data_IF_133514798845
#
_entry.id   IF_133514798845
#
_cell.length_a   1.000
_cell.length_b   1.000
_cell.length_c   1.000
_cell.angle_alpha   90.00
_cell.angle_beta   90.00
_cell.angle_gamma   90.00
#
_symmetry.space_group_name_H-M   'P 1'
#
loop_
_entity.id
_entity.type
_entity.pdbx_description
1 polymer ?
#
# COMPACT_ATOMS: atom_id res chain seq x y z
N UNK A 1 -1.39 11.79 32.70
CA UNK A 1 -1.40 10.70 31.87
C UNK A 1 0.43 11.07 31.22
N UNK A 2 0.81 9.79 31.35
CA UNK A 2 2.55 9.99 31.11
C UNK A 2 3.00 9.40 30.39
N UNK A 3 3.47 10.45 29.09
CA UNK A 3 3.38 9.73 27.68
C UNK A 3 5.09 8.72 27.79
N UNK A 4 5.35 7.62 27.34
CA UNK A 4 7.07 7.20 26.99
C UNK A 4 7.35 7.43 25.95
N UNK A 5 6.38 8.33 25.14
CA UNK A 5 6.70 8.79 23.98
C UNK A 5 6.93 9.87 23.21
N UNK A 6 7.60 11.07 22.95
CA UNK A 6 6.98 12.23 22.65
C UNK A 6 7.08 12.23 21.27
N UNK A 7 6.44 12.71 20.84
CA UNK A 7 6.27 12.53 18.40
C UNK A 7 7.61 13.20 18.35
N UNK A 8 7.84 14.63 19.01
CA UNK A 8 9.20 15.10 18.54
C UNK A 8 10.29 14.84 18.37
N UNK A 9 10.34 13.62 19.33
CA UNK A 9 11.30 12.94 18.87
C UNK A 9 11.52 11.67 18.13
N UNK A 10 10.53 11.69 17.52
CA UNK A 10 10.99 10.49 16.39
C UNK A 10 11.41 11.43 15.63
N UNK A 11 12.04 10.23 14.58
CA UNK A 11 12.75 11.05 12.96
C UNK A 11 12.14 10.06 12.22
N UNK A 12 12.51 9.88 10.61
CA UNK A 12 12.17 9.33 9.62
C UNK A 12 13.53 8.99 9.17
N UNK A 13 14.12 8.22 8.71
CA UNK A 13 15.35 7.97 7.79
C UNK A 13 15.46 6.48 6.85
N UNK A 14 14.87 7.68 5.97
CA UNK A 14 15.33 6.80 4.42
C UNK A 14 16.42 6.83 3.58
N UNK A 15 15.98 6.14 2.68
CA UNK A 15 17.03 6.67 1.34
C UNK A 15 16.51 6.94 0.52
N UNK A 16 16.94 8.37 -0.41
CA UNK A 16 16.34 8.78 -1.60
C UNK A 16 15.13 7.83 -2.44
N UNK A 17 14.01 8.02 -1.90
CA UNK A 17 12.95 6.74 -2.31
C UNK A 17 12.26 7.29 -3.77
N UNK A 18 12.79 6.48 -4.85
CA UNK A 18 12.26 6.31 -6.31
C UNK A 18 11.33 5.60 -6.67
N UNK A 19 9.55 5.79 -7.02
CA UNK A 19 9.07 4.96 -7.60
C UNK A 19 9.19 4.54 -9.17
N UNK A 20 9.01 3.33 -9.58
CA UNK A 20 8.74 3.22 -10.93
C UNK A 20 8.47 4.08 -11.61
N UNK A 21 9.07 4.40 -12.79
CA UNK A 21 8.32 5.99 -13.52
C UNK A 21 7.52 5.20 -14.20
N UNK A 22 6.85 4.39 -14.29
CA UNK A 22 5.73 3.31 -14.93
C UNK A 22 4.45 3.75 -13.72
N UNK A 23 4.47 3.57 -12.16
CA UNK A 23 3.86 4.03 -11.34
C UNK A 23 4.11 5.62 -11.00
N UNK A 24 4.67 6.27 -11.55
CA UNK A 24 4.43 7.79 -11.40
C UNK A 24 3.66 8.25 -12.63
N UNK A 25 3.72 7.74 -13.72
CA UNK A 25 2.71 8.15 -14.86
C UNK A 25 1.40 7.40 -14.98
N UNK A 26 0.84 5.97 -14.14
CA UNK A 26 -0.36 6.08 -13.84
C UNK A 26 -0.79 6.91 -12.64
N UNK A 27 0.02 7.34 -11.60
CA UNK A 27 -0.53 8.22 -10.04
C UNK A 27 -1.28 9.49 -10.79
N UNK A 28 -0.70 10.45 -12.04
CA UNK A 28 -0.28 11.38 -12.16
C UNK A 28 -1.78 11.58 -13.37
N UNK A 29 -2.22 10.41 -13.75
CA UNK A 29 -3.82 10.20 -14.20
C UNK A 29 -4.74 9.64 -13.24
N UNK A 30 -4.38 8.54 -12.90
CA UNK A 30 -5.75 8.47 -11.71
C UNK A 30 -5.83 9.08 -10.61
N UNK A 31 -5.04 10.40 -10.17
CA UNK A 31 -5.41 11.37 -9.28
C UNK A 31 -6.14 12.57 -9.56
N UNK A 32 -6.88 12.49 -11.01
CA UNK A 32 -7.37 13.68 -11.83
C UNK A 32 -8.70 12.82 -11.93
N UNK A 33 -8.82 11.74 -12.13
CA UNK A 33 -10.29 10.93 -12.64
C UNK A 33 -10.72 9.67 -11.86
N UNK A 34 -11.69 9.74 -10.65
CA UNK A 34 -11.81 8.65 -9.89
C UNK A 34 -11.98 7.34 -10.91
N UNK A 35 -12.44 7.16 -12.04
CA UNK A 35 -12.95 6.40 -12.68
C UNK A 35 -11.66 5.52 -13.25
N UNK A 36 -10.77 6.21 -13.32
CA UNK A 36 -9.42 6.03 -13.96
C UNK A 36 -8.55 5.11 -12.67
N UNK A 37 -8.99 5.87 -11.62
CA UNK A 37 -8.48 5.38 -10.35
C UNK A 37 -9.45 3.64 -10.21
N UNK A 38 -10.11 3.17 -10.28
CA UNK A 38 -11.22 2.41 -10.36
C UNK A 38 -10.92 1.39 -11.15
N UNK A 39 -10.39 1.62 -12.40
CA UNK A 39 -10.52 1.06 -13.53
C UNK A 39 -8.83 -0.03 -13.04
N UNK A 40 -8.08 1.17 -12.75
CA UNK A 40 -6.78 0.99 -12.81
C UNK A 40 -6.34 -0.12 -11.49
N UNK A 41 -7.57 0.26 -10.49
CA UNK A 41 -7.37 -0.84 -9.04
C UNK A 41 -7.97 -2.34 -10.01
N UNK A 42 -9.09 -2.55 -10.10
CA UNK A 42 -9.82 -3.62 -10.88
C UNK A 42 -8.39 -4.20 -12.50
N UNK A 43 -8.16 -3.56 -13.13
CA UNK A 43 -7.40 -3.90 -13.97
C UNK A 43 -5.81 -5.18 -12.95
N UNK A 44 -5.17 -4.15 -12.48
CA UNK A 44 -4.45 -4.66 -11.12
C UNK A 44 -4.90 -5.93 -10.72
N UNK A 45 -6.12 -6.16 -10.21
CA UNK A 45 -6.80 -7.51 -9.40
C UNK A 45 -6.86 -8.78 -10.26
N UNK A 46 -7.60 -7.90 -11.88
CA UNK A 46 -7.71 -8.98 -12.12
C UNK A 46 -6.87 -9.75 -13.30
N UNK A 47 -5.75 -8.88 -13.94
CA UNK A 47 -4.81 -8.92 -14.76
C UNK A 47 -3.53 -9.10 -14.16
N UNK A 48 -3.55 -10.66 -13.29
CA UNK A 48 -2.27 -10.69 -12.25
C UNK A 48 -1.03 -10.99 -13.21
N UNK A 49 -0.31 -11.15 -14.50
CA UNK A 49 0.18 -11.65 -15.44
C UNK A 49 0.23 -11.62 -17.01
N UNK A 50 0.91 -10.68 -16.91
CA UNK A 50 1.03 -9.55 -18.05
C UNK A 50 1.87 -11.09 -19.23
N UNK A 51 2.43 -11.65 -19.06
CA UNK A 51 3.16 -12.77 -20.03
C UNK A 51 2.45 -14.01 -20.46
N UNK A 52 1.38 -14.18 -19.65
CA UNK A 52 0.11 -15.59 -19.92
C UNK A 52 -1.09 -14.94 -20.51
N UNK A 53 -1.64 -13.41 -20.66
CA UNK A 53 -2.33 -12.49 -21.59
C UNK A 53 -2.07 -12.28 -22.45
N UNK A 54 -2.58 -11.94 -23.84
CA UNK A 54 -2.18 -11.50 -25.13
C UNK A 54 -2.92 -9.88 -24.69
N UNK A 55 -1.96 -8.73 -25.26
CA UNK A 55 -2.39 -7.64 -25.26
C UNK A 55 -3.66 -6.92 -25.83
N UNK A 56 -4.42 -7.83 -26.96
CA UNK A 56 -5.90 -7.74 -27.28
C UNK A 56 -6.74 -8.41 -25.99
N UNK A 57 -6.63 -9.35 -25.29
CA UNK A 57 -7.76 -9.65 -24.23
C UNK A 57 -7.11 -8.92 -22.45
N UNK A 58 -6.32 -8.31 -22.77
CA UNK A 58 -6.17 -6.92 -21.32
C UNK A 58 -6.81 -5.73 -22.02
N UNK A 59 -6.50 -5.40 -23.02
CA UNK A 59 -7.45 -4.57 -23.88
C UNK A 59 -9.30 -4.51 -23.76
N UNK A 60 -9.46 -5.55 -24.14
CA UNK A 60 -11.10 -5.71 -23.79
C UNK A 60 -11.24 -5.55 -22.47
N UNK A 61 -10.01 -6.20 -21.40
CA UNK A 61 -11.43 -6.31 -19.90
C UNK A 61 -10.73 -4.71 -19.70
N UNK A 62 -9.89 -3.77 -20.27
CA UNK A 62 -9.89 -2.84 -19.66
C UNK A 62 -11.55 -1.64 -20.22
N UNK A 63 -11.64 -2.35 -21.55
CA UNK A 63 -12.92 -1.84 -21.96
C UNK A 63 -14.30 -2.45 -21.48
N UNK A 64 -14.25 -3.54 -20.98
CA UNK A 64 -15.16 -4.01 -19.92
C UNK A 64 -15.42 -3.13 -18.98
N UNK A 65 -13.77 -2.81 -17.86
CA UNK A 65 -14.25 -2.30 -16.90
C UNK A 65 -14.62 -0.90 -17.09
N UNK A 66 -14.67 -0.02 -18.39
CA UNK A 66 -14.72 1.47 -18.19
C UNK A 66 -16.30 1.05 -18.35
N UNK A 67 -17.28 0.51 -19.70
CA UNK A 67 -18.67 0.09 -19.69
C UNK A 67 -18.62 -0.76 -18.18
N UNK A 68 -18.30 -1.04 -17.33
CA UNK A 68 -18.86 -1.43 -16.01
C UNK A 68 -18.96 -0.14 -15.61
N UNK A 69 -18.40 1.05 -15.32
CA UNK A 69 -18.33 1.67 -14.92
C UNK A 69 -19.67 2.61 -15.17
N UNK A 70 -19.70 3.09 -16.69
CA UNK A 70 -20.62 4.08 -17.51
C UNK A 70 -21.68 3.47 -17.34
N UNK A 71 -22.25 2.40 -17.57
CA UNK A 71 -23.51 1.99 -17.69
C UNK A 71 -24.15 1.35 -16.50
N UNK A 72 -23.28 0.61 -15.60
CA UNK A 72 -24.30 0.21 -14.13
C UNK A 72 -24.07 1.15 -12.54
N UNK A 73 -22.50 2.06 -13.08
CA UNK A 73 -22.60 3.10 -11.86
C UNK A 73 -22.95 4.62 -12.28
N UNK A 74 -23.64 4.73 -13.93
CA UNK A 74 -24.00 6.19 -14.40
C UNK A 74 -22.49 7.09 -14.60
N UNK A 75 -21.50 6.54 -14.22
CA UNK A 75 -20.21 7.49 -14.64
C UNK A 75 -19.98 8.05 -15.60
N UNK A 76 -19.23 9.35 -15.59
CA UNK A 76 -18.22 9.76 -16.70
C UNK A 76 -16.92 9.49 -16.58
N UNK A 77 -16.89 9.03 -17.32
CA UNK A 77 -15.16 8.72 -17.29
C UNK A 77 -14.44 9.43 -18.25
N UNK A 78 -13.99 10.15 -17.78
CA UNK A 78 -12.87 11.46 -19.01
C UNK A 78 -12.22 10.34 -19.98
N UNK A 79 -12.64 10.61 -21.46
CA UNK A 79 -12.39 10.12 -22.28
C UNK A 79 -10.79 10.16 -22.70
N UNK A 80 -10.09 11.66 -22.63
CA UNK A 80 -8.91 11.78 -22.56
C UNK A 80 -7.76 10.83 -21.38
N UNK A 81 -8.01 11.28 -20.34
CA UNK A 81 -7.79 10.78 -19.24
C UNK A 81 -7.56 8.95 -19.25
N UNK A 82 -8.82 8.23 -19.84
CA UNK A 82 -8.67 7.01 -19.82
C UNK A 82 -7.83 6.51 -21.46
N UNK A 83 -8.22 7.36 -22.19
CA UNK A 83 -7.49 7.14 -23.09
C UNK A 83 -5.49 7.10 -22.96
N UNK A 84 -5.57 7.79 -22.17
CA UNK A 84 -3.99 7.62 -21.66
C UNK A 84 -3.02 6.98 -21.16
N UNK A 85 -4.35 6.36 -19.83
CA UNK A 85 -4.42 5.53 -19.08
C UNK A 85 -3.96 3.96 -19.61
N UNK A 86 -4.96 4.05 -20.69
CA UNK A 86 -5.24 2.64 -21.27
C UNK A 86 -3.55 2.38 -22.45
N UNK A 87 -3.02 3.74 -22.90
CA UNK A 87 -1.97 3.46 -23.41
C UNK A 87 -0.60 2.90 -22.65
N UNK A 88 -0.57 3.37 -20.87
CA UNK A 88 0.37 3.13 -20.34
C UNK A 88 0.09 1.59 -19.85
N UNK A 89 -0.99 1.51 -19.50
CA UNK A 89 -1.28 -0.12 -19.07
C UNK A 89 -1.45 -0.89 -19.73
N UNK A 90 -1.81 -0.85 -21.48
CA UNK A 90 -1.37 -2.16 -22.54
C UNK A 90 0.09 -1.83 -22.70
N UNK A 91 1.34 -1.16 -22.53
CA UNK A 91 2.63 -1.25 -22.36
C UNK A 91 3.12 -2.30 -21.82
N UNK A 92 2.76 -2.61 -20.85
CA UNK A 92 2.89 -3.70 -19.88
C UNK A 92 2.80 -5.13 -20.40
N UNK A 93 2.04 -5.03 -21.70
CA UNK A 93 1.75 -6.24 -22.44
C UNK A 93 2.52 -6.41 -23.25
N UNK A 94 3.67 -5.99 -24.37
CA UNK A 94 4.07 -5.48 -25.24
C UNK A 94 5.41 -5.70 -25.13
N UNK A 95 5.76 -4.75 -24.05
CA UNK A 95 7.56 -4.03 -23.36
C UNK A 95 8.12 -5.34 -22.96
N UNK A 96 8.84 -5.43 -23.99
CA UNK A 96 9.93 -6.52 -23.79
C UNK A 96 10.70 -6.65 -22.32
N UNK A 97 10.69 -5.68 -22.31
CA UNK A 97 11.57 -5.11 -20.39
C UNK A 97 10.46 -5.23 -19.16
N UNK A 98 9.37 -5.75 -19.53
CA UNK A 98 8.22 -5.60 -18.59
C UNK A 98 8.02 -7.27 -18.66
N UNK A 99 8.58 -8.26 -17.50
CA UNK A 99 8.48 -9.37 -17.31
C UNK A 99 7.76 -9.64 -16.38
N UNK A 100 7.07 -11.04 -15.78
CA UNK A 100 6.29 -10.94 -15.12
C UNK A 100 6.18 -10.44 -13.55
N UNK A 101 7.72 -10.72 -13.15
CA UNK A 101 8.28 -9.85 -11.66
C UNK A 101 8.55 -8.52 -11.72
N UNK A 102 8.70 -7.99 -13.38
CA UNK A 102 8.93 -6.68 -12.98
C UNK A 102 7.44 -5.57 -12.88
N UNK A 103 6.03 -6.52 -13.49
CA UNK A 103 5.11 -6.30 -13.75
C UNK A 103 3.95 -6.27 -12.18
N UNK A 104 4.91 -7.22 -11.47
CA UNK A 104 4.25 -7.47 -9.77
C UNK A 104 5.20 -6.29 -9.24
N UNK A 105 6.08 -6.01 -9.17
CA UNK A 105 6.44 -4.65 -8.57
C UNK A 105 5.92 -3.07 -8.80
N UNK A 106 5.60 -3.33 -10.12
CA UNK A 106 4.98 -2.11 -10.74
C UNK A 106 3.28 -2.05 -9.77
N UNK A 107 2.83 -2.89 -10.01
CA UNK A 107 1.66 -2.92 -9.63
C UNK A 107 1.70 -3.26 -7.90
N UNK A 108 2.74 -3.90 -7.13
CA UNK A 108 2.75 -3.67 -5.81
C UNK A 108 3.07 -2.32 -5.48
N UNK A 109 3.99 -1.59 -5.91
CA UNK A 109 4.32 -0.02 -5.83
C UNK A 109 3.48 1.04 -6.37
N UNK A 110 2.38 0.36 -6.61
CA UNK A 110 1.68 1.22 -7.29
C UNK A 110 0.61 1.44 -5.72
N UNK A 111 0.76 0.12 -5.11
CA UNK A 111 -0.61 0.93 -3.85
C UNK A 111 0.00 1.43 -3.08
N UNK A 112 1.38 1.39 -2.69
CA UNK A 112 2.29 1.99 -1.80
C UNK A 112 2.34 3.67 -2.01
N UNK A 113 2.33 3.78 -3.76
CA UNK A 113 1.93 5.16 -3.93
C UNK A 113 0.42 5.83 -4.21
N UNK A 114 -0.36 5.08 -3.59
CA UNK A 114 -1.57 5.39 -3.70
C UNK A 114 -2.04 5.61 -2.30
N UNK A 115 -1.30 5.05 -1.10
CA UNK A 115 -1.27 5.08 0.31
C UNK A 115 -0.21 6.73 0.66
N UNK A 116 0.24 6.91 -0.52
CA UNK A 116 1.59 7.90 0.02
C UNK A 116 0.71 9.19 -0.44
N UNK A 117 0.00 9.03 -1.54
CA UNK A 117 -1.03 10.04 -2.14
C UNK A 117 -1.75 10.41 -0.99
N UNK A 118 -2.50 9.13 -0.22
CA UNK A 118 -3.55 9.50 0.37
C UNK A 118 -3.07 10.01 2.09
N UNK A 119 -1.80 10.01 1.93
CA UNK A 119 -1.39 10.35 3.45
C UNK A 119 -0.81 11.79 3.31
N UNK A 120 -0.01 12.38 2.20
CA UNK A 120 0.47 13.42 1.40
C UNK A 120 -0.36 14.37 2.19
N UNK A 121 -0.33 15.05 3.37
CA UNK A 121 -0.89 16.37 3.32
C UNK A 121 0.34 17.54 3.16
N UNK A 122 -0.32 18.55 2.54
CA UNK A 122 0.39 19.53 1.97
C UNK A 122 0.95 20.39 3.15
N UNK A 123 2.41 20.90 3.07
CA UNK A 123 2.79 21.63 4.48
C UNK A 123 4.18 20.97 4.36
N UNK A 124 5.15 22.47 5.42
CA UNK A 124 6.23 22.11 5.80
C UNK A 124 6.73 20.67 6.81
N UNK A 125 5.53 20.46 7.21
CA UNK A 125 4.91 20.15 8.94
C UNK A 125 5.05 18.61 8.82
N UNK A 126 4.58 17.69 7.29
CA UNK A 126 4.06 16.59 7.61
C UNK A 126 5.27 15.95 6.14
N UNK A 127 5.70 14.37 6.76
CA UNK A 127 6.40 13.83 5.92
C UNK A 127 5.96 12.58 5.76
N UNK A 128 5.88 12.01 4.63
CA UNK A 128 5.81 10.80 4.16
C UNK A 128 6.61 10.00 3.62
N UNK A 129 7.00 8.83 4.59
CA UNK A 129 8.28 8.08 3.89
C UNK A 129 7.98 7.07 3.75
N UNK A 130 8.84 6.37 2.48
CA UNK A 130 8.52 4.74 1.77
C UNK A 130 9.60 4.14 2.49
N UNK A 131 9.15 2.63 3.04
CA UNK A 131 10.36 1.84 4.11
C UNK A 131 11.36 2.50 4.64
N UNK A 132 11.36 3.97 5.54
CA UNK A 132 11.77 4.42 6.49
C UNK A 132 12.36 3.38 7.70
N UNK A 133 13.57 3.72 7.82
CA UNK A 133 13.82 3.50 9.76
C UNK A 133 13.09 4.34 10.51
N UNK A 134 12.56 4.12 11.82
CA UNK A 134 12.05 4.75 12.70
C UNK A 134 12.58 5.11 14.06
N UNK A 135 13.30 6.11 13.86
CA UNK A 135 14.22 6.27 15.63
C UNK A 135 13.09 7.13 16.57
N UNK A 136 14.07 7.02 17.36
CA UNK A 136 13.27 7.39 18.40
C UNK A 136 14.48 8.46 19.61
N UNK A 137 14.52 9.44 19.77
CA UNK A 137 16.01 9.83 20.03
C UNK A 137 16.78 9.41 19.73
N UNK A 138 17.71 9.18 18.41
CA UNK A 138 18.24 8.58 17.27
C UNK A 138 18.85 7.39 17.28
N UNK A 139 17.88 6.67 18.59
CA UNK A 139 18.03 5.57 18.07
C UNK A 139 17.01 4.72 17.43
N UNK A 140 16.67 3.49 16.80
CA UNK A 140 16.77 3.16 16.22
C UNK A 140 15.54 1.93 17.28
N UNK A 141 14.04 2.47 16.29
CA UNK A 141 12.73 1.71 17.21
C UNK A 141 12.97 0.07 17.78
N UNK A 142 12.76 -0.28 18.46
CA UNK A 142 13.15 -1.69 19.55
C UNK A 142 14.04 -2.26 19.07
N UNK A 143 15.59 -1.18 19.12
CA UNK A 143 17.15 -2.19 18.96
C UNK A 143 17.22 -2.95 19.69
N UNK A 144 16.87 -3.44 20.97
CA UNK A 144 16.79 -4.76 21.69
C UNK A 144 15.95 -5.95 21.12
N UNK A 145 15.43 -5.81 20.03
CA UNK A 145 14.50 -6.82 19.65
C UNK A 145 14.69 -7.65 18.43
N UNK A 146 14.49 -8.87 17.81
CA UNK A 146 15.13 -9.36 16.47
C UNK A 146 14.21 -9.03 15.44
N UNK A 147 13.05 -8.41 15.21
CA UNK A 147 12.23 -7.71 14.24
C UNK A 147 12.57 -5.94 13.85
N UNK A 148 13.34 -5.23 14.85
CA UNK A 148 14.26 -4.20 14.73
C UNK A 148 14.65 -3.53 14.00
N UNK A 149 14.74 -4.30 12.24
CA UNK A 149 15.15 -4.13 11.35
C UNK A 149 13.51 -4.28 10.42
N UNK A 150 12.94 -4.46 10.72
CA UNK A 150 11.41 -4.63 10.07
C UNK A 150 10.77 -2.99 9.87
N UNK A 151 10.27 -3.10 8.41
CA UNK A 151 9.91 -1.34 8.50
C UNK A 151 8.21 -1.75 7.94
N UNK A 152 7.81 -0.57 7.79
CA UNK A 152 6.57 -0.53 7.34
C UNK A 152 6.57 0.06 5.86
N UNK A 153 5.66 0.01 4.83
CA UNK A 153 6.10 0.31 3.45
C UNK A 153 5.65 1.70 2.91
N UNK A 154 4.83 2.63 3.88
CA UNK A 154 4.76 4.17 4.22
C UNK A 154 4.51 4.19 5.69
N UNK A 155 4.97 5.68 5.93
CA UNK A 155 4.86 5.92 7.51
C UNK A 155 4.98 7.47 6.96
N UNK A 156 3.43 7.99 7.85
CA UNK A 156 3.93 9.77 7.68
C UNK A 156 4.05 9.45 9.34
N UNK A 157 4.48 10.78 9.58
CA UNK A 157 5.01 11.65 10.96
C UNK A 157 4.30 13.41 10.79
N UNK A 158 3.52 13.91 11.16
CA UNK A 158 3.34 15.13 11.35
C UNK A 158 3.74 15.60 13.16
N UNK A 159 4.24 16.13 13.57
CA UNK A 159 4.97 16.87 14.70
C UNK A 159 3.76 18.02 14.88
N UNK A 160 3.16 18.63 14.03
CA UNK A 160 2.40 19.80 14.47
C UNK A 160 1.20 19.17 14.90
N UNK A 161 0.44 18.75 13.88
CA UNK A 161 -0.71 17.87 13.80
C UNK A 161 -0.68 16.69 15.01
N UNK A 162 0.25 16.24 15.67
CA UNK A 162 0.57 15.14 16.34
C UNK A 162 0.13 13.80 15.70
N UNK A 163 0.51 13.70 14.39
CA UNK A 163 0.38 12.49 13.77
C UNK A 163 1.24 11.37 13.20
N UNK A 164 0.82 10.12 13.65
CA UNK A 164 2.03 8.93 13.37
C UNK A 164 1.04 7.46 12.83
N UNK A 165 1.57 7.29 11.50
CA UNK A 165 0.85 6.70 10.85
C UNK A 165 1.67 5.44 10.01
N UNK A 166 1.38 4.37 10.44
CA UNK A 166 2.30 3.35 9.73
C UNK A 166 1.36 2.35 9.00
N UNK A 167 1.96 2.17 8.11
CA UNK A 167 1.13 1.69 6.84
C UNK A 167 1.64 0.25 6.02
N UNK A 168 1.22 -1.04 5.93
CA UNK A 168 1.75 -2.00 5.34
C UNK A 168 0.98 -2.35 3.95
N UNK A 169 1.82 -2.54 3.13
CA UNK A 169 1.50 -2.32 1.69
C UNK A 169 1.07 -3.63 1.13
N UNK A 170 0.16 -4.48 0.98
CA UNK A 170 -0.01 -6.22 0.68
C UNK A 170 -0.80 -5.69 -0.42
N UNK A 171 -0.63 -6.01 -1.73
CA UNK A 171 -1.11 -5.78 -3.13
C UNK A 171 -2.09 -6.95 -3.03
N UNK A 172 -2.07 -7.94 -2.66
CA UNK A 172 -2.33 -9.48 -2.57
C UNK A 172 -2.20 -10.02 -1.28
N UNK A 173 -2.88 -9.78 -0.10
CA UNK A 173 -2.71 -10.62 1.23
C UNK A 173 -2.78 -12.09 1.38
N UNK A 174 -3.31 -12.96 0.71
CA UNK A 174 -3.10 -14.31 0.22
C UNK A 174 -1.77 -14.92 0.22
N UNK A 175 -1.12 -14.30 -0.61
CA UNK A 175 0.33 -14.50 -0.71
C UNK A 175 1.20 -14.85 0.73
N UNK A 176 0.98 -13.35 1.59
CA UNK A 176 1.66 -12.96 2.92
C UNK A 176 1.00 -13.93 3.85
N UNK A 177 -0.12 -14.29 3.65
CA UNK A 177 -1.07 -15.63 4.75
C UNK A 177 -0.31 -16.66 4.12
N UNK A 178 -0.43 -16.87 2.94
CA UNK A 178 0.11 -18.16 2.36
C UNK A 178 1.84 -18.53 2.88
N UNK A 179 2.53 -17.45 3.34
CA UNK A 179 3.97 -17.31 3.84
C UNK A 179 3.62 -17.67 5.30
N UNK A 180 2.81 -16.82 5.77
CA UNK A 180 2.47 -16.81 7.30
C UNK A 180 2.28 -18.40 8.25
N UNK A 181 1.05 -18.86 7.25
CA UNK A 181 0.30 -19.80 7.53
C UNK A 181 0.99 -21.23 7.27
N UNK A 182 2.60 -21.25 6.80
CA UNK A 182 3.18 -22.67 6.00
C UNK A 182 3.09 -23.47 7.22
N UNK A 183 3.20 -24.53 7.19
CA UNK A 183 3.57 -25.49 8.56
C UNK A 183 4.47 -26.85 7.49
N UNK A 184 4.86 -26.13 6.57
CA UNK A 184 5.77 -27.74 6.03
C UNK A 184 7.04 -27.35 6.46
N UNK A 185 8.63 -28.04 5.54
CA UNK A 185 9.25 -27.84 6.06
C UNK A 185 10.63 -27.34 5.06
N UNK A 186 9.94 -26.53 3.70
CA UNK A 186 11.37 -26.45 2.82
C UNK A 186 11.74 -24.99 3.28
N UNK A 187 12.87 -25.21 3.39
CA UNK A 187 13.99 -24.20 3.72
C UNK A 187 13.44 -22.62 3.61
N UNK A 188 13.38 -22.37 2.05
CA UNK A 188 13.08 -21.16 1.29
C UNK A 188 12.12 -21.07 1.52
N UNK A 189 11.00 -21.50 2.38
CA UNK A 189 8.78 -20.44 2.39
C UNK A 189 9.61 -20.69 4.09
N UNK A 190 10.59 -21.14 4.88
CA UNK A 190 10.60 -20.87 6.29
C UNK A 190 11.29 -19.67 6.31
N UNK A 191 12.50 -19.42 5.47
CA UNK A 191 12.96 -17.96 5.80
C UNK A 191 11.84 -16.53 5.09
N UNK A 192 10.89 -17.07 4.69
CA UNK A 192 10.11 -16.45 4.05
C UNK A 192 8.90 -16.26 5.05
N UNK A 193 8.65 -16.93 5.84
CA UNK A 193 7.95 -17.42 6.84
C UNK A 193 8.12 -16.29 7.95
N UNK A 194 9.98 -16.64 8.42
CA UNK A 194 10.68 -16.07 9.57
C UNK A 194 10.36 -14.56 8.97
N UNK A 195 10.73 -14.24 7.92
CA UNK A 195 10.52 -12.47 7.77
C UNK A 195 8.90 -12.31 8.00
N UNK A 196 8.39 -12.78 7.46
CA UNK A 196 6.68 -12.26 7.81
C UNK A 196 6.05 -12.00 9.26
N UNK A 197 6.91 -13.00 9.61
CA UNK A 197 6.37 -13.23 11.38
C UNK A 197 7.27 -11.98 11.60
N UNK A 198 8.42 -11.31 11.42
CA UNK A 198 9.07 -10.92 12.50
C UNK A 198 8.25 -8.97 11.57
N UNK A 199 8.18 -9.00 10.71
CA UNK A 199 7.10 -7.98 10.38
C UNK A 199 6.16 -7.76 11.12
N UNK A 200 4.82 -8.71 11.38
CA UNK A 200 3.96 -8.89 12.48
C UNK A 200 4.71 -8.85 13.59
N UNK A 201 5.63 -8.81 14.09
CA UNK A 201 5.88 -8.67 15.41
C UNK A 201 6.01 -7.24 15.65
N UNK A 202 6.88 -6.61 14.63
CA UNK A 202 7.19 -5.14 14.67
C UNK A 202 6.01 -4.49 14.67
N UNK A 203 4.74 -4.34 13.39
CA UNK A 203 3.38 -3.98 13.71
C UNK A 203 2.87 -3.92 15.04
N UNK A 204 2.65 -5.27 15.35
CA UNK A 204 2.01 -5.25 17.19
C UNK A 204 2.60 -4.40 18.09
N UNK A 205 4.04 -4.36 17.90
CA UNK A 205 4.80 -3.52 18.95
C UNK A 205 4.21 -2.26 18.79
N UNK A 206 4.26 -1.97 17.36
CA UNK A 206 3.94 -0.25 17.75
C UNK A 206 2.48 0.12 17.96
N UNK A 207 1.56 -1.08 17.23
CA UNK A 207 0.17 -1.33 17.44
C UNK A 207 -0.33 -1.29 19.48
N UNK A 208 0.63 -1.90 20.14
CA UNK A 208 0.52 -1.94 21.50
C UNK A 208 1.12 -0.42 22.06
N UNK A 209 2.13 0.09 21.78
CA UNK A 209 2.68 1.27 21.79
C UNK A 209 1.07 2.67 21.71
N UNK A 210 0.70 2.54 20.83
CA UNK A 210 -0.53 3.11 20.51
C UNK A 210 -1.89 3.06 21.32
N UNK A 211 -2.37 1.16 21.66
CA UNK A 211 -3.51 1.64 22.06
C UNK A 211 -3.14 1.56 23.61
N UNK A 212 -2.03 1.40 24.31
CA UNK A 212 -1.58 2.33 25.60
C UNK A 212 -1.38 3.56 25.82
N UNK A 213 -1.54 4.56 24.93
CA UNK A 213 -1.85 5.40 24.53
C UNK A 213 -0.74 6.59 25.30
N UNK A 214 0.92 5.52 24.57
CA UNK A 214 2.28 6.13 25.75
C UNK A 214 2.88 6.90 24.20
N UNK A 215 2.07 7.30 23.26
CA UNK A 215 3.05 8.38 22.42
C UNK A 215 1.83 9.60 22.50
N UNK A 216 2.34 10.95 22.54
CA UNK A 216 1.84 12.39 22.90
C UNK A 216 1.24 12.27 21.28
N UNK A 217 0.53 11.44 20.83
CA UNK A 217 -0.14 11.56 19.00
C UNK A 217 -1.38 12.06 19.84
N UNK A 218 -2.03 12.85 18.49
CA UNK A 218 -3.42 12.83 18.54
C UNK A 218 -4.31 12.16 17.46
N UNK A 219 -3.29 11.80 16.92
CA UNK A 219 -3.82 10.50 15.78
C UNK A 219 -2.70 9.36 15.69
N UNK A 220 -2.62 7.81 16.27
CA UNK A 220 -1.91 7.43 15.95
C UNK A 220 -2.32 5.90 15.50
N UNK A 221 -1.54 5.42 14.34
CA UNK A 221 -2.35 4.66 13.66
C UNK A 221 -1.63 3.60 13.33
N UNK A 222 -1.52 1.73 13.27
CA UNK A 222 -1.09 0.95 12.31
C UNK A 222 -1.58 0.07 11.64
N UNK A 223 -1.67 -0.02 10.37
CA UNK A 223 -2.37 -1.04 9.32
C UNK A 223 -1.79 -1.44 8.30
N UNK A 224 -2.37 -2.46 8.13
CA UNK A 224 -2.08 -2.98 6.51
C UNK A 224 -3.32 -2.45 5.26
N UNK A 225 -3.03 -1.86 4.54
CA UNK A 225 -3.30 -1.77 3.35
C UNK A 225 -3.64 -2.81 2.11
N UNK A 226 -4.63 -2.62 2.09
CA UNK A 226 -4.43 -4.12 0.33
C UNK A 226 -6.11 -3.97 -0.05
N UNK A 227 -5.19 -4.47 -1.75
CA UNK A 227 -6.66 -3.77 -2.66
C UNK A 227 -7.61 -5.52 -2.55
N UNK A 228 -7.45 -6.16 -1.86
CA UNK A 228 -8.07 -6.91 -2.18
C UNK A 228 -9.18 -6.80 -1.09
N UNK A 229 -10.69 -7.65 -1.45
CA UNK A 229 -12.05 -7.45 -1.17
C UNK A 229 -11.82 -7.81 0.04
N UNK A 230 -12.59 -7.20 1.23
CA UNK A 230 -12.91 -7.74 2.82
C UNK A 230 -13.30 -9.62 2.54
N UNK A 231 -14.05 -9.74 1.30
CA UNK A 231 -14.48 -11.18 1.18
C UNK A 231 -13.80 -12.02 1.23
N UNK A 232 -12.07 -11.39 0.71
CA UNK A 232 -11.27 -12.64 -0.26
C UNK A 232 -9.85 -12.88 0.99
N UNK A 233 -10.67 -12.46 2.07
CA UNK A 233 -9.53 -12.24 3.60
C UNK A 233 -10.13 -12.34 4.69
N UNK A 234 -11.49 -12.45 4.77
CA UNK A 234 -12.24 -13.13 5.75
C UNK A 234 -11.88 -14.10 7.14
N UNK A 235 -11.33 -14.78 6.36
CA UNK A 235 -10.81 -16.03 7.09
C UNK A 235 -9.46 -15.74 7.57
N UNK A 236 -8.60 -14.84 6.90
CA UNK A 236 -7.24 -14.84 7.42
C UNK A 236 -7.16 -13.25 8.02
N UNK A 237 -7.77 -12.84 8.17
CA UNK A 237 -7.99 -11.60 9.49
C UNK A 237 -7.68 -11.77 10.89
N UNK A 238 -7.93 -12.78 11.16
CA UNK A 238 -7.23 -13.42 13.06
C UNK A 238 -6.13 -13.69 12.60
N UNK A 239 -5.49 -13.74 12.18
CA UNK A 239 -3.62 -13.93 12.22
C UNK A 239 -3.50 -12.55 12.80
N UNK A 240 -3.81 -11.78 11.88
CA UNK A 240 -3.28 -10.35 12.04
C UNK A 240 -3.81 -9.34 12.65
N UNK A 241 -4.95 -9.86 13.91
CA UNK A 241 -5.78 -9.31 14.79
C UNK A 241 -4.31 -9.49 16.11
N UNK A 242 -4.54 -7.75 16.59
CA UNK A 242 -5.24 -6.89 16.67
C UNK A 242 -5.26 -5.73 15.56
N UNK A 243 -4.45 -5.54 13.99
CA UNK A 243 -4.28 -5.27 13.34
C UNK A 243 -5.15 -4.35 12.44
N UNK A 244 -5.41 -3.20 12.33
CA UNK A 244 -6.48 -2.52 11.25
C UNK A 244 -6.01 -3.12 10.13
N UNK A 245 -7.04 -3.73 9.38
CA UNK A 245 -6.82 -3.71 7.76
C UNK A 245 -7.58 -2.94 6.90
N UNK A 246 -7.16 -1.74 6.55
CA UNK A 246 -7.86 -1.28 5.20
C UNK A 246 -8.44 -2.40 3.49
N UNK A 247 -8.86 -2.56 3.32
CA UNK A 247 -9.25 -3.53 2.30
C UNK A 247 -9.55 -2.17 1.17
N UNK A 248 -10.09 -3.03 -0.27
CA UNK A 248 -10.32 -1.98 -1.37
C UNK A 248 -11.57 -1.52 -1.04
N UNK A 249 -12.61 -1.78 -0.98
CA UNK A 249 -14.13 -1.24 -0.01
C UNK A 249 -13.47 0.13 0.24
N UNK A 250 -12.38 -0.06 1.33
CA UNK A 250 -12.12 1.22 2.77
C UNK A 250 -11.23 2.23 2.03
N UNK A 251 -10.00 2.19 0.69
CA UNK A 251 -9.50 2.77 0.48
C UNK A 251 -10.14 3.44 -0.89
N UNK A 252 -11.09 2.73 -1.94
CA UNK A 252 -11.83 2.83 -3.31
C UNK A 252 -12.98 4.18 -3.01
N UNK A 253 -12.78 4.62 -1.87
CA UNK A 253 -14.15 5.98 -1.92
C UNK A 253 -13.68 7.03 -2.63
N UNK A 254 -14.92 8.19 -2.70
CA UNK A 254 -14.32 9.70 -3.40
C UNK A 254 -14.33 10.29 -2.11
N UNK A 255 -14.03 10.15 -0.90
CA UNK A 255 -13.82 10.45 0.51
C UNK A 255 -12.11 10.17 0.21
N UNK A 256 -11.74 9.18 0.34
CA UNK A 256 -10.56 8.93 0.62
C UNK A 256 -9.73 9.55 -1.17
N UNK A 257 -10.26 9.12 -2.08
CA UNK A 257 -9.90 9.72 -3.48
C UNK A 257 -9.59 11.45 -3.48
N UNK A 258 -10.73 12.70 -3.07
CA UNK A 258 -10.49 13.60 -2.58
C UNK A 258 -9.85 14.03 -1.74
N UNK A 259 -9.20 13.01 -1.05
CA UNK A 259 -7.27 13.55 -0.64
C UNK A 259 -6.04 13.73 -0.74
N UNK A 260 -6.20 12.48 -2.37
CA UNK A 260 -4.94 12.10 -3.01
C UNK A 260 -3.92 13.59 -3.12
N UNK A 261 -3.05 13.40 -3.30
CA UNK A 261 -2.03 14.56 -3.24
C UNK A 261 -0.61 14.27 -3.33
N UNK A 262 0.22 14.39 -5.17
CA UNK A 262 0.92 14.68 -5.46
C UNK A 262 2.05 15.12 -5.62
#
# INVERSE_FOLDING_TARGET
>A
MTFNYLIDNFTLSSSPASFRQEVERIARIVKEDFYCYKITNSFFLVLTDNTSVPKTAAEAKLDEFKEEFEIYEDAEVSSDLYSSLKVILLDFFENPNINKVTYRAIYSSYLEYLVKMWQSIPGVDGQVEIEPEIRYNGSLMFSDKDFHRSKCDIVYLNKFSKELKLYECKFRLFSFMSDLNYNGTVSKILKKQAKVKRKIAYMKAFHGIFEAGEVDAEQAEIAFVTLAHKSQIQQDIVHLSPLKIYTREDIETREVFSTFYV
#
